data_IF_884746154497
#
_entry.id   IF_884746154497
#
_cell.length_a   1.000
_cell.length_b   1.000
_cell.length_c   1.000
_cell.angle_alpha   90.00
_cell.angle_beta   90.00
_cell.angle_gamma   90.00
#
_symmetry.space_group_name_H-M   'P 1'
#
loop_
_entity.id
_entity.type
_entity.pdbx_description
1 polymer ?
#
# COMPACT_ATOMS: atom_id res chain seq x y z
N UNK A 1 34.25 33.41 -88.61
CA UNK A 1 34.26 34.21 -86.77
C UNK A 1 33.32 33.09 -86.75
N UNK A 2 33.85 33.02 -85.09
CA UNK A 2 33.36 32.52 -83.99
C UNK A 2 32.96 31.33 -83.66
N UNK A 3 34.27 30.24 -82.92
CA UNK A 3 34.44 30.39 -81.36
C UNK A 3 33.46 30.45 -80.74
N UNK A 4 33.55 28.99 -79.93
CA UNK A 4 33.14 29.02 -78.44
C UNK A 4 33.57 27.45 -77.97
N UNK A 5 34.51 27.73 -76.95
CA UNK A 5 34.59 26.75 -75.85
C UNK A 5 33.99 25.52 -75.33
N UNK A 6 33.66 24.49 -75.54
CA UNK A 6 33.48 23.37 -74.55
C UNK A 6 34.36 23.12 -73.90
N UNK A 7 33.87 23.58 -72.09
CA UNK A 7 34.57 23.58 -71.07
C UNK A 7 34.29 22.35 -69.96
N UNK A 8 34.56 21.25 -69.97
CA UNK A 8 34.15 20.20 -68.77
C UNK A 8 34.52 20.19 -67.86
N UNK A 9 33.35 20.83 -67.20
CA UNK A 9 33.27 21.12 -65.80
C UNK A 9 33.37 19.46 -64.98
N UNK A 10 34.50 19.18 -64.63
CA UNK A 10 34.75 17.74 -63.73
C UNK A 10 34.33 18.27 -62.49
N UNK A 11 32.76 17.61 -61.83
CA UNK A 11 32.90 17.83 -60.38
C UNK A 11 32.90 16.76 -60.03
N UNK A 12 34.07 16.85 -58.92
CA UNK A 12 34.93 16.02 -58.09
C UNK A 12 33.92 15.97 -56.95
N UNK A 13 33.34 14.54 -56.71
CA UNK A 13 32.33 13.93 -55.53
C UNK A 13 33.83 14.43 -54.41
N UNK A 14 33.49 15.10 -53.65
CA UNK A 14 34.16 14.69 -51.96
C UNK A 14 33.51 13.40 -51.46
N UNK A 15 33.85 12.02 -51.08
CA UNK A 15 33.44 11.23 -50.03
C UNK A 15 32.74 12.25 -49.34
N UNK A 16 31.26 11.75 -48.52
CA UNK A 16 31.07 12.19 -47.33
C UNK A 16 31.54 11.44 -46.30
N UNK A 17 32.48 11.84 -44.99
CA UNK A 17 32.92 11.69 -44.31
C UNK A 17 31.35 10.74 -43.63
N UNK A 18 31.26 9.46 -43.25
CA UNK A 18 30.74 8.75 -42.94
C UNK A 18 30.17 9.31 -41.18
N UNK A 19 29.68 10.36 -40.60
CA UNK A 19 29.62 10.60 -39.50
C UNK A 19 29.79 9.20 -38.52
N UNK A 20 30.38 8.61 -38.19
CA UNK A 20 30.19 7.33 -37.14
C UNK A 20 29.07 8.34 -36.09
N UNK A 21 28.61 7.11 -36.35
CA UNK A 21 27.18 7.01 -35.09
C UNK A 21 27.58 7.43 -33.66
N UNK A 22 27.34 8.27 -32.21
CA UNK A 22 27.60 7.69 -31.42
C UNK A 22 27.28 6.56 -30.62
N UNK A 23 28.39 6.28 -29.94
CA UNK A 23 27.86 4.68 -29.78
C UNK A 23 26.58 4.82 -29.01
N UNK A 24 25.86 3.33 -28.95
CA UNK A 24 24.33 3.48 -28.11
C UNK A 24 24.55 2.85 -26.68
N UNK A 25 23.98 3.05 -25.51
CA UNK A 25 23.93 2.53 -24.21
C UNK A 25 24.20 1.11 -24.44
N UNK A 26 23.43 0.33 -25.13
CA UNK A 26 23.91 -0.99 -24.40
C UNK A 26 25.17 -1.59 -25.20
N UNK A 27 26.19 -0.87 -26.35
CA UNK A 27 27.71 -1.05 -26.94
C UNK A 27 28.41 -0.23 -25.61
N UNK A 28 28.11 0.66 -24.95
CA UNK A 28 28.58 0.81 -23.86
C UNK A 28 28.64 0.44 -22.94
N UNK A 29 28.05 -0.15 -22.54
CA UNK A 29 27.88 -1.45 -21.70
C UNK A 29 28.96 -2.59 -21.67
N UNK A 30 28.17 -2.83 -23.08
CA UNK A 30 28.88 -4.06 -23.61
C UNK A 30 31.34 -4.07 -23.15
N UNK A 31 31.07 -2.82 -23.81
CA UNK A 31 32.23 -1.65 -23.41
C UNK A 31 32.49 -1.78 -22.45
N UNK A 32 31.87 -1.60 -20.87
CA UNK A 32 31.98 -1.02 -20.09
C UNK A 32 32.46 -2.71 -19.05
N UNK A 33 31.47 -3.37 -19.56
CA UNK A 33 31.79 -5.32 -19.02
C UNK A 33 33.32 -5.95 -19.08
N UNK A 34 33.95 -5.15 -20.55
CA UNK A 34 35.36 -5.72 -20.66
C UNK A 34 36.43 -4.61 -19.96
N UNK A 35 36.26 -3.25 -19.98
CA UNK A 35 37.13 -2.70 -19.00
C UNK A 35 36.72 -2.66 -17.83
N UNK A 36 35.80 -3.08 -16.66
CA UNK A 36 35.50 -4.03 -15.53
C UNK A 36 36.61 -4.86 -15.45
N UNK A 37 36.73 -6.30 -16.42
CA UNK A 37 37.89 -6.81 -16.22
C UNK A 37 39.65 -6.38 -16.22
N UNK A 38 39.65 -5.45 -17.40
CA UNK A 38 40.65 -4.76 -17.65
C UNK A 38 41.21 -4.38 -16.14
N UNK A 39 40.58 -3.62 -15.32
CA UNK A 39 40.86 -3.15 -14.11
C UNK A 39 41.82 -4.12 -13.30
N UNK A 40 41.59 -5.20 -13.41
CA UNK A 40 42.60 -6.04 -12.59
C UNK A 40 43.73 -6.96 -13.32
N UNK A 41 43.73 -6.10 -14.51
CA UNK A 41 45.11 -6.58 -15.19
C UNK A 41 46.29 -6.02 -14.64
N UNK A 42 47.25 -6.72 -14.95
CA UNK A 42 48.96 -6.88 -13.97
C UNK A 42 49.47 -5.34 -14.64
N UNK A 43 49.11 -5.25 -15.68
CA UNK A 43 49.86 -3.93 -16.37
C UNK A 43 49.19 -2.65 -15.40
N UNK A 44 50.05 -1.79 -15.09
CA UNK A 44 49.26 -0.60 -14.82
C UNK A 44 48.50 0.75 -15.23
N UNK A 45 49.32 0.67 -16.90
CA UNK A 45 48.49 1.16 -18.06
C UNK A 45 47.54 1.02 -18.72
N UNK A 46 46.90 -0.34 -18.28
CA UNK A 46 45.51 -1.34 -18.72
C UNK A 46 44.59 -0.66 -18.17
N UNK A 47 45.04 -0.45 -16.66
CA UNK A 47 43.69 -0.75 -15.23
C UNK A 47 44.03 0.93 -15.50
N UNK A 48 45.04 2.02 -15.34
CA UNK A 48 44.77 3.17 -15.26
C UNK A 48 44.19 3.77 -16.74
N UNK A 49 43.77 3.26 -18.16
CA UNK A 49 42.86 3.43 -19.73
C UNK A 49 41.77 2.92 -19.23
N UNK A 50 41.48 1.48 -18.75
CA UNK A 50 40.05 0.97 -18.29
C UNK A 50 39.64 2.45 -17.30
N UNK A 51 40.42 2.52 -16.09
CA UNK A 51 39.58 3.79 -15.27
C UNK A 51 39.04 5.06 -16.01
N UNK A 52 39.67 5.61 -17.04
CA UNK A 52 39.57 6.74 -17.50
C UNK A 52 38.08 6.85 -18.19
N UNK A 53 38.49 5.35 -19.26
CA UNK A 53 37.69 5.07 -20.28
C UNK A 53 36.06 5.02 -19.38
N UNK A 54 35.91 3.96 -18.30
CA UNK A 54 34.60 3.64 -16.95
C UNK A 54 34.50 5.15 -16.36
N UNK A 55 35.14 6.33 -16.47
CA UNK A 55 34.60 7.16 -16.10
C UNK A 55 34.06 8.39 -17.06
N UNK A 56 34.36 7.90 -18.54
CA UNK A 56 33.69 8.69 -19.47
C UNK A 56 32.21 8.24 -19.88
N UNK A 57 31.99 6.57 -19.66
CA UNK A 57 31.01 5.84 -19.68
C UNK A 57 29.99 6.81 -19.03
N UNK A 58 30.24 6.66 -17.73
CA UNK A 58 29.65 7.43 -16.41
C UNK A 58 28.66 6.90 -16.13
N UNK A 59 27.15 7.36 -16.10
CA UNK A 59 26.17 6.43 -15.65
C UNK A 59 25.44 5.12 -16.07
N UNK A 60 25.85 5.08 -17.79
CA UNK A 60 25.88 4.07 -18.39
C UNK A 60 26.32 2.83 -17.52
N UNK A 61 27.66 2.79 -17.54
CA UNK A 61 28.29 1.83 -16.35
C UNK A 61 27.67 1.82 -15.22
N UNK A 62 27.12 2.83 -14.36
CA UNK A 62 27.09 2.37 -12.91
C UNK A 62 26.75 0.85 -12.69
N UNK A 63 25.78 0.86 -13.50
CA UNK A 63 24.96 -1.23 -12.68
C UNK A 63 26.56 -2.15 -12.28
N UNK A 64 27.10 -2.14 -13.58
CA UNK A 64 28.61 -3.01 -13.87
C UNK A 64 29.51 -2.29 -12.56
N UNK A 65 29.75 -1.51 -12.53
CA UNK A 65 30.09 -0.69 -11.64
C UNK A 65 30.29 -0.80 -10.25
N UNK A 66 28.43 -0.96 -9.74
CA UNK A 66 27.82 -1.26 -8.80
C UNK A 66 27.87 -2.75 -8.21
N UNK A 67 27.86 -3.67 -9.16
CA UNK A 67 27.98 -4.74 -8.93
C UNK A 67 29.68 -5.33 -8.46
N UNK A 68 30.78 -4.69 -9.40
CA UNK A 68 31.67 -4.81 -9.63
C UNK A 68 32.19 -4.43 -8.09
N UNK A 69 32.02 -3.92 -6.76
CA UNK A 69 32.41 -3.85 -5.37
C UNK A 69 32.58 -5.06 -4.70
N UNK A 70 31.97 -6.05 -5.11
CA UNK A 70 31.52 -7.30 -4.64
C UNK A 70 33.02 -8.20 -5.71
N UNK A 71 33.26 -7.61 -6.14
CA UNK A 71 34.15 -8.39 -7.01
C UNK A 71 35.47 -9.38 -6.28
N UNK A 72 35.84 -10.67 -6.54
CA UNK A 72 36.75 -11.45 -5.97
C UNK A 72 38.23 -10.79 -5.74
N UNK A 73 38.59 -10.28 -6.84
CA UNK A 73 40.17 -9.11 -7.18
C UNK A 73 39.66 -7.86 -5.94
N UNK A 74 40.21 -7.75 -5.22
CA UNK A 74 40.24 -6.24 -4.48
C UNK A 74 40.69 -5.07 -5.44
N UNK A 75 41.49 -5.59 -6.29
CA UNK A 75 41.61 -4.24 -7.09
C UNK A 75 40.38 -3.61 -7.81
N UNK A 76 40.25 -4.74 -8.25
CA UNK A 76 38.53 -4.32 -9.14
C UNK A 76 37.80 -3.72 -8.22
N UNK A 77 37.35 -4.43 -7.09
CA UNK A 77 36.11 -4.00 -6.30
C UNK A 77 36.93 -2.23 -5.56
N UNK A 78 38.20 -2.30 -5.33
CA UNK A 78 38.74 -0.96 -4.98
C UNK A 78 37.98 0.16 -5.98
N UNK A 79 38.86 -0.24 -7.62
CA UNK A 79 39.03 0.81 -8.68
C UNK A 79 37.19 1.05 -8.55
N UNK A 80 35.99 0.04 -8.48
CA UNK A 80 35.18 0.21 -9.38
C UNK A 80 34.38 1.21 -7.98
N UNK A 81 34.63 0.62 -7.12
CA UNK A 81 34.08 1.77 -5.51
C UNK A 81 34.74 3.61 -5.60
N UNK A 82 35.92 3.51 -6.32
CA UNK A 82 36.46 4.87 -6.82
C UNK A 82 35.88 5.63 -7.59
N UNK A 83 35.16 4.49 -8.83
CA UNK A 83 34.40 5.13 -10.28
C UNK A 83 33.48 5.56 -9.89
N UNK A 84 32.53 4.66 -8.78
CA UNK A 84 31.10 5.14 -8.67
C UNK A 84 31.63 6.56 -7.81
N UNK A 85 32.02 6.59 -6.72
CA UNK A 85 32.16 7.94 -6.05
C UNK A 85 32.71 8.99 -6.60
N UNK A 86 32.94 9.07 -8.41
CA UNK A 86 33.27 9.87 -9.17
C UNK A 86 31.98 9.97 -10.05
N UNK A 87 31.09 9.41 -9.93
CA UNK A 87 29.74 9.51 -10.55
C UNK A 87 28.97 10.17 -10.36
N UNK A 88 28.81 11.28 -10.74
CA UNK A 88 27.60 12.32 -10.23
C UNK A 88 26.32 11.99 -10.69
N UNK A 89 25.07 11.65 -9.87
CA UNK A 89 24.08 11.55 -10.15
C UNK A 89 23.28 12.67 -9.81
N UNK A 90 22.42 13.65 -10.70
CA UNK A 90 21.70 14.60 -10.90
C UNK A 90 20.40 14.16 -9.82
N UNK A 91 20.27 14.01 -9.26
CA UNK A 91 18.85 13.51 -8.19
C UNK A 91 17.56 14.44 -8.59
N UNK A 92 18.23 15.96 -9.23
CA UNK A 92 16.92 16.81 -9.43
C UNK A 92 17.36 16.99 -10.95
N UNK A 93 15.76 16.84 -11.59
CA UNK A 93 16.10 17.19 -13.02
C UNK A 93 15.25 18.61 -13.31
N UNK A 94 14.87 19.31 -14.79
CA UNK A 94 14.79 20.05 -14.95
C UNK A 94 12.91 19.68 -14.97
N UNK A 95 12.83 19.00 -15.53
CA UNK A 95 11.21 19.14 -15.81
C UNK A 95 10.50 18.12 -14.16
N UNK A 96 11.45 17.76 -13.14
CA UNK A 96 11.24 17.46 -12.37
C UNK A 96 9.94 18.54 -11.71
N UNK A 97 8.50 17.91 -11.17
CA UNK A 97 7.41 18.74 -10.39
C UNK A 97 8.05 19.47 -9.37
N UNK A 98 7.33 20.80 -8.90
CA UNK A 98 8.18 21.47 -7.14
C UNK A 98 8.57 20.42 -6.10
N UNK A 99 7.49 19.77 -6.19
CA UNK A 99 7.01 18.74 -4.54
C UNK A 99 8.26 17.45 -5.14
N UNK A 100 8.71 17.00 -6.36
CA UNK A 100 9.68 16.17 -6.39
C UNK A 100 10.94 17.14 -6.34
N UNK A 101 11.32 18.10 -6.19
CA UNK A 101 12.83 18.99 -6.41
C UNK A 101 12.72 19.13 -4.97
N UNK A 102 11.98 19.88 -4.10
CA UNK A 102 11.80 19.69 -2.64
C UNK A 102 12.45 18.94 -1.94
N UNK A 103 11.44 17.36 -2.11
CA UNK A 103 11.90 15.96 -1.58
C UNK A 103 13.66 15.56 -1.95
N UNK A 104 13.88 16.11 -3.13
CA UNK A 104 15.67 15.79 -3.19
C UNK A 104 16.43 16.54 -3.21
N UNK A 105 16.07 17.92 -2.62
CA UNK A 105 16.93 19.25 -1.93
C UNK A 105 17.83 18.59 -1.28
N UNK A 106 19.42 17.94 -1.49
CA UNK A 106 20.57 17.70 -0.67
C UNK A 106 20.45 16.40 -0.50
N UNK A 107 19.36 15.55 -0.98
CA UNK A 107 19.41 14.43 -1.06
C UNK A 107 20.53 13.26 -0.58
N UNK A 108 21.50 13.62 -2.07
CA UNK A 108 22.62 12.94 -1.79
C UNK A 108 23.77 13.08 -0.39
N UNK A 109 23.24 14.32 0.49
CA UNK A 109 24.11 14.31 1.50
C UNK A 109 23.12 13.45 2.86
N UNK A 110 22.05 12.96 2.93
CA UNK A 110 21.27 12.58 3.42
C UNK A 110 21.83 10.95 3.87
N UNK A 111 21.46 10.98 5.15
CA UNK A 111 21.83 9.51 5.72
C UNK A 111 20.77 8.10 5.28
N UNK A 112 20.53 6.99 5.16
CA UNK A 112 20.07 5.91 4.77
C UNK A 112 18.77 6.05 5.15
N UNK A 113 18.50 6.68 6.46
CA UNK A 113 17.05 6.51 6.71
C UNK A 113 16.28 7.50 6.52
N UNK A 114 17.07 8.87 6.71
CA UNK A 114 16.15 10.13 5.52
C UNK A 114 15.79 9.44 4.27
N UNK A 115 16.73 9.43 3.31
CA UNK A 115 16.51 8.67 1.85
C UNK A 115 15.37 7.81 1.98
N UNK A 116 15.02 6.98 2.95
CA UNK A 116 13.99 6.07 3.15
C UNK A 116 13.12 7.07 3.11
N UNK A 117 13.01 7.79 4.08
CA UNK A 117 11.96 8.81 4.20
C UNK A 117 11.64 9.51 2.81
N UNK A 118 12.48 10.16 2.37
CA UNK A 118 12.22 10.87 1.00
C UNK A 118 11.44 9.99 0.19
N UNK A 119 11.94 8.60 -0.27
CA UNK A 119 10.98 7.75 -1.28
C UNK A 119 9.66 7.63 -0.83
N UNK A 120 9.25 7.55 0.50
CA UNK A 120 7.74 7.67 1.30
C UNK A 120 7.20 8.72 0.77
N UNK A 121 7.57 10.09 0.85
CA UNK A 121 7.20 11.34 0.65
C UNK A 121 6.88 11.72 -1.17
N UNK A 122 7.86 11.00 -1.92
CA UNK A 122 7.34 10.78 -3.21
C UNK A 122 6.75 10.57 -3.55
N UNK A 123 5.71 8.76 -2.98
CA UNK A 123 4.84 8.42 -3.10
C UNK A 123 3.54 8.97 -3.03
N UNK A 124 3.80 10.08 -1.61
CA UNK A 124 2.60 10.81 -1.63
C UNK A 124 2.09 12.22 -2.29
N UNK A 125 3.39 12.57 -3.56
CA UNK A 125 2.84 13.32 -3.98
C UNK A 125 1.56 13.14 -5.40
N UNK A 126 0.89 13.99 -5.34
CA UNK A 126 -0.22 14.34 -6.26
C UNK A 126 -0.19 12.76 -7.72
N UNK A 127 -1.29 12.82 -8.13
CA UNK A 127 -1.10 11.59 -9.14
C UNK A 127 0.13 10.60 -9.06
N UNK A 128 0.85 10.56 -10.09
CA UNK A 128 2.33 10.03 -10.08
C UNK A 128 3.44 10.66 -10.18
N UNK A 129 3.34 11.71 -10.03
CA UNK A 129 4.44 12.92 -9.93
C UNK A 129 5.78 12.39 -9.33
N UNK A 130 6.29 11.68 -8.44
CA UNK A 130 7.00 10.96 -7.64
C UNK A 130 7.70 9.99 -8.51
N UNK A 131 7.12 9.26 -9.60
CA UNK A 131 7.47 7.93 -10.38
C UNK A 131 9.08 8.26 -11.33
N UNK A 132 9.05 8.76 -11.44
CA UNK A 132 10.39 9.32 -12.31
C UNK A 132 11.60 9.33 -11.44
N UNK A 133 11.38 9.84 -10.30
CA UNK A 133 12.42 10.37 -9.36
C UNK A 133 12.46 9.12 -8.64
N UNK A 134 11.52 8.09 -7.97
CA UNK A 134 11.46 7.10 -7.61
C UNK A 134 12.26 5.85 -8.52
N UNK A 135 12.13 5.74 -9.31
CA UNK A 135 12.80 4.71 -10.53
C UNK A 135 14.08 5.00 -10.80
N UNK A 136 14.43 6.23 -10.49
CA UNK A 136 15.88 7.06 -10.43
C UNK A 136 16.85 6.52 -9.10
N UNK A 137 15.72 6.54 -8.09
CA UNK A 137 16.55 6.01 -6.41
C UNK A 137 16.85 4.92 -6.56
N UNK A 138 15.65 4.09 -6.98
CA UNK A 138 16.10 2.57 -7.25
C UNK A 138 17.37 1.92 -8.14
N UNK A 139 17.47 3.02 -9.13
CA UNK A 139 18.66 2.41 -10.15
C UNK A 139 19.72 2.71 -9.41
N UNK A 140 20.09 4.31 -9.45
CA UNK A 140 21.35 5.14 -8.98
C UNK A 140 21.47 4.75 -7.05
N UNK A 141 20.65 4.50 -6.08
CA UNK A 141 21.00 4.85 -4.59
C UNK A 141 21.85 3.61 -4.51
N UNK A 142 22.68 3.73 -4.43
CA UNK A 142 24.02 2.74 -3.59
C UNK A 142 24.03 1.89 -2.44
N UNK A 143 22.48 2.35 -1.92
CA UNK A 143 22.07 1.80 -0.61
C UNK A 143 21.31 0.63 -1.13
N UNK A 144 21.50 -0.56 -1.32
CA UNK A 144 20.26 -1.85 -1.59
C UNK A 144 19.51 -1.59 -0.65
N UNK A 145 19.18 -0.60 0.61
CA UNK A 145 18.01 -0.62 1.35
C UNK A 145 17.12 0.65 0.78
N UNK A 146 17.78 1.35 0.80
CA UNK A 146 17.33 2.55 -0.37
C UNK A 146 16.59 2.28 -1.27
N UNK A 147 17.51 1.90 -2.46
CA UNK A 147 16.76 1.08 -3.87
C UNK A 147 15.75 -0.02 -3.39
N UNK A 148 15.47 -0.57 -2.51
CA UNK A 148 14.74 -1.80 -2.42
C UNK A 148 13.30 -0.53 -2.01
N UNK A 149 13.48 -0.14 -0.94
CA UNK A 149 12.42 0.67 -0.67
C UNK A 149 11.61 1.22 -1.77
N UNK A 150 12.31 2.00 -2.34
CA UNK A 150 12.36 3.24 -3.42
C UNK A 150 11.58 2.00 -4.09
N UNK A 151 11.58 1.09 -4.92
CA UNK A 151 10.92 0.17 -5.67
C UNK A 151 9.78 -0.06 -5.15
N UNK A 152 9.61 -0.56 -3.78
CA UNK A 152 8.36 -0.36 -2.67
C UNK A 152 7.45 0.22 -3.13
N UNK A 153 8.05 1.64 -2.60
CA UNK A 153 7.40 2.44 -3.18
C UNK A 153 6.87 3.23 -4.30
N UNK A 154 7.23 2.69 -5.52
CA UNK A 154 6.80 3.19 -6.89
C UNK A 154 5.87 2.31 -7.42
N UNK A 155 5.61 1.03 -6.75
CA UNK A 155 4.91 0.07 -6.46
C UNK A 155 3.31 -0.02 -5.91
N UNK A 156 3.56 0.95 -5.03
CA UNK A 156 2.71 1.36 -4.02
C UNK A 156 1.96 2.61 -5.01
N UNK A 157 3.30 3.46 -5.65
CA UNK A 157 2.72 4.64 -6.22
C UNK A 157 1.62 4.59 -7.29
N UNK A 158 2.10 2.90 -8.23
CA UNK A 158 1.44 2.69 -9.35
C UNK A 158 0.10 2.03 -8.99
N UNK A 159 0.01 1.41 -7.93
CA UNK A 159 -1.41 0.67 -7.42
C UNK A 159 -1.90 1.99 -6.49
N UNK A 160 -1.76 3.08 -6.72
CA UNK A 160 -2.74 3.90 -5.51
C UNK A 160 -4.21 4.28 -6.86
N UNK A 161 -4.75 4.62 -6.65
CA UNK A 161 -6.51 4.59 -7.06
C UNK A 161 -6.04 6.77 -7.19
N UNK A 162 -5.88 7.18 -8.25
CA UNK A 162 -6.13 8.50 -8.73
C UNK A 162 -7.10 9.35 -8.59
N UNK A 163 -8.43 8.07 -8.92
CA UNK A 163 -9.62 8.75 -9.43
C UNK A 163 -10.25 9.51 -8.35
N UNK A 164 -10.65 11.31 -8.67
CA UNK A 164 -11.09 11.89 -7.51
C UNK A 164 -12.14 11.52 -6.94
N UNK A 165 -12.70 10.66 -7.38
CA UNK A 165 -14.22 10.65 -7.08
C UNK A 165 -14.40 9.21 -6.13
N UNK A 166 -12.98 8.25 -6.02
CA UNK A 166 -13.08 6.64 -5.39
C UNK A 166 -12.84 7.17 -4.38
N UNK A 167 -13.52 6.66 -3.24
CA UNK A 167 -13.17 5.98 -2.32
C UNK A 167 -13.35 4.87 -2.33
N UNK A 168 -12.75 4.65 -3.12
CA UNK A 168 -12.67 2.41 -3.45
C UNK A 168 -11.27 2.49 -2.77
N UNK A 169 -11.33 1.16 -1.62
CA UNK A 169 -10.69 0.56 -1.38
C UNK A 169 -9.40 0.12 -2.30
N UNK A 170 -8.18 -0.30 -1.49
CA UNK A 170 -6.93 -0.80 -1.99
C UNK A 170 -7.48 -2.08 -3.20
N UNK A 171 -7.15 -1.87 -4.38
CA UNK A 171 -7.94 -3.68 -5.35
C UNK A 171 -6.68 -4.60 -5.10
N UNK A 172 -6.83 -5.36 -5.09
CA UNK A 172 -5.35 -6.56 -6.00
C UNK A 172 -5.14 -5.82 -7.46
N UNK A 173 -6.08 -4.93 -8.22
CA UNK A 173 -6.09 -5.27 -9.38
C UNK A 173 -4.88 -3.51 -9.54
N UNK A 174 -4.08 -3.45 -10.22
CA UNK A 174 -3.34 -1.99 -10.58
C UNK A 174 -4.18 -0.74 -11.75
N UNK A 175 -3.80 0.21 -11.36
CA UNK A 175 -4.78 1.00 -12.18
C UNK A 175 -3.93 0.84 -13.49
N UNK A 176 -4.32 0.55 -14.62
CA UNK A 176 -3.98 0.92 -15.94
C UNK A 176 -2.66 2.00 -15.81
N UNK A 177 -3.17 3.21 -15.85
CA UNK A 177 -2.53 4.51 -15.84
C UNK A 177 -0.96 4.46 -15.17
N UNK A 178 -1.30 4.00 -13.50
CA UNK A 178 -0.14 3.77 -12.70
C UNK A 178 0.85 2.89 -13.15
N UNK A 179 0.16 1.55 -13.89
CA UNK A 179 0.70 0.49 -14.63
C UNK A 179 1.72 1.16 -15.63
N UNK A 180 1.21 2.12 -16.46
CA UNK A 180 1.68 2.76 -17.88
C UNK A 180 3.04 4.05 -17.50
N UNK A 181 2.56 4.51 -16.50
CA UNK A 181 3.32 5.77 -16.20
C UNK A 181 4.65 5.38 -15.71
N UNK A 182 4.60 4.12 -15.06
CA UNK A 182 5.77 3.47 -14.39
C UNK A 182 6.57 2.64 -15.12
N UNK A 183 5.92 1.95 -16.33
CA UNK A 183 6.53 1.36 -17.34
C UNK A 183 7.27 2.53 -18.77
N UNK A 184 6.40 3.56 -19.15
CA UNK A 184 7.75 4.91 -19.84
C UNK A 184 8.81 5.01 -18.94
N UNK A 185 8.57 5.40 -17.64
CA UNK A 185 9.60 6.03 -16.83
C UNK A 185 10.69 5.09 -16.92
N UNK A 186 10.65 3.52 -16.98
CA UNK A 186 11.80 2.41 -16.93
C UNK A 186 12.20 2.56 -18.28
N UNK A 187 11.23 2.64 -19.67
CA UNK A 187 11.56 2.23 -20.58
C UNK A 187 12.28 4.06 -21.32
N UNK A 188 12.08 4.80 -20.66
CA UNK A 188 13.03 6.28 -21.23
C UNK A 188 14.38 6.19 -19.98
N UNK A 189 14.41 5.38 -18.75
CA UNK A 189 15.88 5.09 -18.34
C UNK A 189 16.90 4.27 -19.38
N UNK A 190 15.57 2.79 -19.36
CA UNK A 190 16.57 2.24 -20.28
C UNK A 190 17.38 2.36 -21.29
N UNK A 191 16.44 3.50 -22.61
CA UNK A 191 16.50 4.12 -23.33
C UNK A 191 17.99 5.04 -23.43
N UNK A 192 17.85 5.89 -22.33
CA UNK A 192 19.25 6.94 -21.81
C UNK A 192 20.45 5.95 -21.25
N UNK A 193 19.94 4.55 -20.80
CA UNK A 193 21.38 4.14 -19.94
C UNK A 193 21.69 3.11 -20.25
N UNK A 194 20.48 2.01 -20.92
CA UNK A 194 20.52 0.88 -21.34
C UNK A 194 19.81 -0.01 -20.25
N UNK A 195 19.13 -1.18 -20.56
CA UNK A 195 18.48 -1.88 -19.48
C UNK A 195 19.00 -2.65 -17.70
N UNK A 196 18.71 -1.92 -16.96
CA UNK A 196 19.27 -2.15 -15.62
C UNK A 196 19.46 -3.79 -15.03
N UNK A 197 20.20 -4.22 -14.42
CA UNK A 197 20.78 -5.56 -13.74
C UNK A 197 20.23 -5.08 -12.55
N UNK A 198 19.82 -3.76 -12.01
CA UNK A 198 19.67 -3.72 -10.35
C UNK A 198 18.46 -4.69 -9.67
N UNK A 199 18.84 -5.80 -9.11
CA UNK A 199 17.13 -5.88 -8.52
C UNK A 199 15.88 -4.87 -8.28
N UNK A 200 16.03 -4.12 -7.65
CA UNK A 200 14.94 -2.82 -7.33
C UNK A 200 14.22 -2.79 -8.89
N UNK A 201 14.95 -2.23 -9.63
CA UNK A 201 14.94 -2.25 -11.17
C UNK A 201 14.14 -3.17 -12.22
N UNK A 202 14.57 -4.62 -11.55
CA UNK A 202 14.02 -5.93 -12.03
C UNK A 202 12.83 -6.21 -11.58
N UNK A 203 12.40 -5.91 -10.29
CA UNK A 203 11.37 -5.84 -9.65
C UNK A 203 10.19 -5.06 -10.15
N UNK A 204 10.32 -3.68 -10.53
CA UNK A 204 9.63 -2.81 -10.97
C UNK A 204 9.05 -3.42 -12.52
N UNK A 205 9.95 -3.69 -13.24
CA UNK A 205 9.80 -4.60 -14.50
C UNK A 205 8.95 -5.55 -14.56
N UNK A 206 8.84 -6.39 -13.50
CA UNK A 206 8.16 -7.65 -13.34
C UNK A 206 7.20 -7.38 -12.72
N UNK A 207 7.05 -6.33 -11.88
CA UNK A 207 5.94 -5.91 -11.14
C UNK A 207 4.48 -5.11 -12.41
N UNK A 208 5.56 -4.00 -13.40
CA UNK A 208 4.64 -3.70 -14.79
C UNK A 208 4.00 -4.99 -15.71
N UNK A 209 4.84 -6.02 -15.87
CA UNK A 209 4.54 -7.43 -16.86
C UNK A 209 3.65 -8.31 -16.07
N UNK A 210 3.45 -8.15 -15.24
CA UNK A 210 2.46 -9.03 -14.00
C UNK A 210 1.39 -9.31 -13.95
N UNK A 211 0.56 -7.79 -14.71
CA UNK A 211 -0.87 -7.81 -14.75
C UNK A 211 -1.57 -8.36 -15.85
N UNK A 212 -0.79 -8.49 -16.84
CA UNK A 212 -0.46 -9.14 -18.36
C UNK A 212 -0.57 -10.74 -18.09
N UNK A 213 0.43 -11.17 -17.44
CA UNK A 213 0.54 -12.44 -17.22
C UNK A 213 1.12 -13.29 -16.12
N UNK A 214 -0.14 -13.01 -15.33
CA UNK A 214 -0.07 -13.05 -13.79
C UNK A 214 1.15 -14.38 -13.45
N UNK A 215 0.51 -15.73 -13.92
CA UNK A 215 0.89 -17.44 -13.61
C UNK A 215 2.21 -16.87 -14.29
N UNK A 216 3.10 -16.63 -15.08
CA UNK A 216 4.06 -16.31 -15.53
C UNK A 216 4.86 -15.48 -14.75
N UNK A 217 4.42 -14.45 -14.35
CA UNK A 217 5.34 -13.67 -13.17
C UNK A 217 4.84 -14.48 -11.63
N UNK A 218 4.48 -15.08 -11.42
CA UNK A 218 4.19 -15.90 -9.75
C UNK A 218 5.06 -16.89 -9.59
N UNK A 219 6.23 -17.26 -10.70
CA UNK A 219 7.18 -18.44 -10.34
C UNK A 219 8.45 -17.38 -10.17
N UNK A 220 8.73 -16.42 -10.84
CA UNK A 220 9.74 -15.22 -10.81
C UNK A 220 10.14 -14.17 -9.19
N UNK A 221 8.42 -13.96 -8.98
CA UNK A 221 8.14 -13.70 -7.21
C UNK A 221 8.10 -14.53 -6.66
N UNK A 222 7.75 -15.27 -6.51
CA UNK A 222 8.19 -16.37 -5.27
C UNK A 222 9.99 -16.90 -5.43
N UNK A 223 10.81 -17.18 -6.64
CA UNK A 223 12.36 -16.86 -6.15
C UNK A 223 12.97 -15.73 -5.85
N UNK A 224 12.46 -14.33 -6.05
CA UNK A 224 12.45 -13.25 -5.41
C UNK A 224 12.85 -13.35 -4.08
N UNK A 225 11.24 -13.48 -3.58
CA UNK A 225 11.25 -13.42 -2.45
C UNK A 225 11.74 -14.69 -1.59
N UNK A 226 11.90 -15.63 -1.72
CA UNK A 226 13.14 -16.87 -1.43
C UNK A 226 14.17 -16.26 -1.08
N UNK A 227 15.05 -15.56 -2.34
CA UNK A 227 16.16 -15.31 -1.82
C UNK A 227 16.64 -14.15 -1.19
N UNK A 228 15.78 -13.28 -1.10
CA UNK A 228 15.44 -11.63 -0.38
C UNK A 228 15.07 -12.53 1.41
N UNK A 229 14.59 -13.82 1.28
CA UNK A 229 14.78 -14.10 2.41
C UNK A 229 15.91 -14.73 2.98
N UNK A 230 16.98 -15.82 2.02
CA UNK A 230 17.95 -16.39 2.57
C UNK A 230 19.04 -15.03 2.49
N UNK A 231 19.06 -14.12 2.04
CA UNK A 231 19.51 -13.22 2.52
C UNK A 231 20.07 -12.24 3.88
N UNK A 232 18.66 -11.87 4.25
CA UNK A 232 18.04 -11.36 5.04
C UNK A 232 18.63 -12.33 6.51
N UNK A 233 17.98 -13.40 6.46
CA UNK A 233 18.69 -14.69 7.17
C UNK A 233 20.24 -14.94 7.42
N UNK A 234 20.80 -14.89 6.73
CA UNK A 234 22.43 -14.54 6.74
C UNK A 234 23.37 -14.07 7.09
N UNK A 235 22.25 -12.37 7.29
CA UNK A 235 23.02 -11.36 7.14
C UNK A 235 24.15 -10.24 6.44
N UNK A 236 23.40 -10.98 5.24
CA UNK A 236 24.43 -10.31 3.56
C UNK A 236 23.77 -9.19 3.17
N UNK A 237 22.52 -8.93 2.74
CA UNK A 237 21.66 -7.57 2.70
C UNK A 237 21.33 -6.73 3.68
N UNK A 238 21.40 -5.44 3.56
CA UNK A 238 20.73 -4.63 4.27
C UNK A 238 19.64 -4.18 4.02
N UNK A 239 19.02 -5.60 3.64
CA UNK A 239 17.17 -5.33 3.48
C UNK A 239 17.15 -5.73 5.08
N UNK A 240 15.82 -5.33 5.01
CA UNK A 240 15.03 -5.65 5.97
C UNK A 240 13.21 -5.71 5.88
N UNK A 241 12.84 -6.65 7.44
CA UNK A 241 11.62 -7.31 7.45
C UNK A 241 10.40 -5.77 6.30
N UNK A 242 10.58 -5.20 6.63
CA UNK A 242 9.21 -4.25 5.59
C UNK A 242 9.70 -4.32 4.27
N UNK A 243 10.76 -4.52 3.89
CA UNK A 243 11.16 -4.84 2.67
C UNK A 243 10.37 -6.41 2.40
N UNK A 244 10.86 -7.10 2.60
CA UNK A 244 10.26 -8.87 2.83
C UNK A 244 8.28 -8.56 2.93
N UNK A 245 8.21 -7.94 3.83
CA UNK A 245 6.50 -7.66 3.81
C UNK A 245 6.03 -6.88 2.90
N UNK A 246 6.52 -5.92 1.94
CA UNK A 246 6.11 -5.28 0.76
C UNK A 246 6.11 -6.28 -0.50
N UNK A 247 6.98 -7.15 -0.45
CA UNK A 247 7.17 -8.27 -1.62
C UNK A 247 6.30 -9.02 -1.21
N UNK A 248 6.02 -9.42 0.06
CA UNK A 248 4.79 -10.47 0.38
C UNK A 248 3.15 -10.18 0.04
N UNK A 249 3.02 -8.89 0.32
CA UNK A 249 1.79 -8.34 -0.72
C UNK A 249 1.81 -8.23 -1.91
N UNK A 250 2.83 -8.31 -2.61
CA UNK A 250 3.08 -8.33 -3.96
C UNK A 250 2.61 -9.62 -4.20
N UNK A 251 3.50 -10.64 -4.19
CA UNK A 251 3.02 -12.40 -3.72
C UNK A 251 1.68 -12.63 -3.73
N UNK A 252 1.24 -12.00 -2.92
CA UNK A 252 -0.60 -12.12 -2.15
C UNK A 252 -0.97 -11.64 -3.64
N UNK A 253 -1.17 -10.49 -3.91
CA UNK A 253 -1.44 -9.47 -5.01
C UNK A 253 -2.00 -10.93 -6.39
N UNK A 254 -0.65 -11.31 -6.54
CA UNK A 254 -0.17 -12.09 -7.93
C UNK A 254 -0.96 -13.41 -7.67
N UNK A 255 -1.09 -14.02 -6.87
CA UNK A 255 -1.26 -15.01 -6.42
C UNK A 255 -3.10 -14.91 -6.66
N UNK A 256 -3.61 -13.98 -6.00
CA UNK A 256 -5.19 -13.65 -6.17
C UNK A 256 -5.32 -13.27 -7.68
N UNK A 257 -4.50 -12.62 -8.68
CA UNK A 257 -4.93 -12.34 -10.26
C UNK A 257 -4.44 -13.69 -10.65
N UNK A 258 -3.55 -14.82 -10.46
CA UNK A 258 -3.12 -16.36 -11.17
C UNK A 258 -4.13 -17.20 -10.81
N UNK A 259 -5.28 -16.82 -9.85
CA UNK A 259 -6.42 -17.86 -9.63
C UNK A 259 -5.86 -18.85 -8.45
N UNK A 260 -4.64 -18.67 -7.69
CA UNK A 260 -4.06 -19.06 -7.29
C UNK A 260 -4.50 -19.41 -5.68
N UNK A 261 -5.76 -20.17 -5.15
CA UNK A 261 -6.54 -19.56 -4.20
C UNK A 261 -5.97 -20.18 -2.73
N UNK A 262 -5.37 -21.37 -3.01
CA UNK A 262 -4.43 -22.04 -1.31
C UNK A 262 -3.27 -21.48 -1.33
N UNK A 263 -2.50 -21.03 -2.27
CA UNK A 263 -1.44 -20.04 -2.06
C UNK A 263 -1.74 -19.06 -1.60
N UNK A 264 -2.59 -17.96 -2.11
CA UNK A 264 -3.28 -16.49 -1.51
C UNK A 264 -3.63 -17.05 -0.11
N UNK A 265 -4.40 -17.92 0.37
CA UNK A 265 -5.18 -18.11 1.67
C UNK A 265 -3.78 -18.10 2.34
N UNK A 266 -2.21 -19.07 2.31
CA UNK A 266 -1.67 -19.34 3.29
C UNK A 266 -0.95 -18.05 3.19
N UNK A 267 -0.27 -17.30 2.04
CA UNK A 267 0.17 -15.38 2.19
C UNK A 267 -0.44 -14.82 3.08
N UNK A 268 -1.57 -14.52 2.69
CA UNK A 268 -2.91 -13.97 3.95
C UNK A 268 -2.85 -14.52 5.20
N UNK A 269 -2.97 -16.02 5.50
CA UNK A 269 -2.76 -15.62 6.88
C UNK A 269 -0.98 -15.19 7.64
N UNK A 270 -0.10 -15.75 6.54
CA UNK A 270 0.93 -14.89 6.87
C UNK A 270 0.90 -13.52 6.84
N UNK A 271 0.94 -13.09 6.14
CA UNK A 271 1.05 -11.05 6.28
C UNK A 271 0.47 -11.21 8.03
N UNK A 272 -1.28 -11.61 7.96
CA UNK A 272 -2.10 -10.94 9.43
C UNK A 272 -1.01 -11.75 10.62
N UNK A 273 -0.32 -12.75 10.69
CA UNK A 273 0.66 -13.22 11.75
C UNK A 273 1.82 -12.39 11.52
N UNK A 274 2.06 -11.96 10.80
CA UNK A 274 3.25 -11.25 10.52
C UNK A 274 3.09 -9.79 11.23
N UNK A 275 1.75 -8.62 11.37
CA UNK A 275 1.54 -7.63 11.37
C UNK A 275 0.92 -7.96 12.90
N UNK A 276 2.03 -7.37 13.54
CA UNK A 276 1.54 -7.45 15.78
C UNK A 276 1.05 -6.03 15.82
N UNK A 277 1.31 -5.12 14.67
CA UNK A 277 0.48 -3.33 15.49
C UNK A 277 -0.87 -3.67 14.78
N UNK A 278 -1.29 -4.17 13.70
CA UNK A 278 -2.67 -3.77 13.15
C UNK A 278 -3.06 -5.07 12.41
N UNK A 279 -3.10 -6.54 13.48
CA UNK A 279 -3.37 -7.72 12.61
C UNK A 279 -5.30 -7.91 12.04
N UNK A 280 -6.02 -7.33 12.76
CA UNK A 280 -7.34 -6.98 12.35
C UNK A 280 -7.53 -6.10 10.96
N UNK A 281 -6.74 -4.83 10.88
CA UNK A 281 -6.61 -4.43 9.47
C UNK A 281 -5.67 -5.19 8.26
N UNK A 282 -5.04 -5.65 8.77
CA UNK A 282 -4.46 -6.41 7.96
C UNK A 282 -4.91 -7.89 7.12
N UNK A 283 -5.97 -8.20 8.79
CA UNK A 283 -7.07 -9.64 7.87
C UNK A 283 -8.01 -8.88 7.35
N UNK A 284 -8.65 -7.84 7.23
CA UNK A 284 -9.22 -6.74 6.32
C UNK A 284 -9.22 -6.65 5.09
N UNK A 285 -8.08 -6.31 5.49
CA UNK A 285 -7.85 -5.36 3.92
C UNK A 285 -7.43 -7.18 2.83
N UNK A 286 -6.58 -8.11 3.64
CA UNK A 286 -6.59 -9.24 2.99
C UNK A 286 -7.95 -9.87 2.43
N UNK A 287 -9.30 -10.20 3.26
CA UNK A 287 -10.54 -10.67 2.96
C UNK A 287 -11.16 -9.76 1.69
N UNK A 288 -10.97 -8.56 1.57
CA UNK A 288 -11.29 -7.39 0.82
C UNK A 288 -10.67 -7.55 -0.28
N UNK A 289 -9.38 -7.93 -0.63
CA UNK A 289 -8.77 -8.57 -1.96
C UNK A 289 -9.09 -9.28 -2.42
N UNK A 290 -8.93 -10.90 -1.22
CA UNK A 290 -9.96 -11.75 -2.27
C UNK A 290 -11.32 -11.76 -3.14
N UNK A 291 -12.19 -10.60 -2.01
CA UNK A 291 -13.45 -10.70 -2.70
C UNK A 291 -13.69 -9.87 -3.60
N UNK A 292 -12.84 -8.80 -3.90
CA UNK A 292 -12.79 -8.13 -5.24
C UNK A 292 -12.52 -9.09 -6.56
N UNK A 293 -11.47 -10.29 -6.44
CA UNK A 293 -11.55 -11.42 -7.30
C UNK A 293 -12.27 -12.68 -7.16
N UNK A 294 -13.44 -12.07 -6.28
CA UNK A 294 -14.03 -13.57 -6.05
C UNK A 294 -13.52 -14.71 -5.42
N UNK A 295 -12.39 -14.80 -4.94
CA UNK A 295 -11.57 -15.83 -3.90
C UNK A 295 -11.89 -16.81 -3.26
N UNK A 296 -13.30 -17.21 -3.02
CA UNK A 296 -14.34 -17.59 -1.97
C UNK A 296 -13.81 -18.85 -1.37
N UNK A 297 -12.56 -19.41 -2.05
CA UNK A 297 -12.16 -21.14 -2.08
C UNK A 297 -10.95 -20.34 -0.64
N UNK A 298 -10.16 -19.29 -0.71
CA UNK A 298 -8.68 -18.85 -0.22
C UNK A 298 -9.57 -18.32 1.08
N UNK A 299 -11.26 -17.61 1.19
CA UNK A 299 -11.56 -16.89 2.02
C UNK A 299 -12.12 -18.08 3.03
N UNK A 300 -12.58 -18.87 2.12
CA UNK A 300 -12.90 -20.20 3.65
C UNK A 300 -11.83 -20.92 4.27
N UNK A 301 -10.32 -21.07 3.53
CA UNK A 301 -9.68 -21.35 4.06
C UNK A 301 -8.86 -20.00 4.95
N UNK A 302 -8.74 -18.94 5.16
CA UNK A 302 -8.75 -18.08 6.04
C UNK A 302 -9.41 -18.31 7.30
N UNK A 303 -10.86 -18.23 7.13
CA UNK A 303 -11.56 -18.11 8.02
C UNK A 303 -12.11 -19.14 8.76
N UNK A 304 -11.33 -20.54 8.02
CA UNK A 304 -11.49 -22.07 8.98
C UNK A 304 -10.15 -21.87 9.77
N UNK A 305 -9.17 -21.43 9.36
CA UNK A 305 -7.43 -21.08 10.42
C UNK A 305 -7.72 -20.59 11.66
N UNK A 306 -8.92 -20.77 12.44
CA UNK A 306 -9.42 -20.30 13.61
C UNK A 306 -8.30 -20.73 14.87
N UNK A 307 -7.47 -21.69 14.67
CA UNK A 307 -6.55 -22.17 15.13
C UNK A 307 -4.80 -21.67 14.86
N UNK A 308 -4.49 -21.36 13.79
CA UNK A 308 -3.94 -19.79 13.62
C UNK A 308 -4.28 -18.68 13.09
N UNK A 309 -5.08 -18.57 13.43
CA UNK A 309 -5.78 -17.28 13.72
C UNK A 309 -6.47 -16.87 15.27
N UNK A 310 -6.24 -16.59 16.16
CA UNK A 310 -7.12 -16.63 17.33
C UNK A 310 -7.71 -14.96 17.02
N UNK A 311 -7.41 -14.17 16.45
CA UNK A 311 -8.40 -12.92 16.29
C UNK A 311 -9.60 -13.45 15.16
N UNK A 312 -9.52 -14.48 14.77
CA UNK A 312 -11.02 -15.02 14.32
C UNK A 312 -12.09 -15.17 15.30
N UNK A 313 -11.81 -15.03 16.43
CA UNK A 313 -11.80 -15.91 18.21
C UNK A 313 -12.59 -14.59 18.92
N UNK A 314 -12.20 -13.39 18.24
CA UNK A 314 -12.58 -12.00 19.41
C UNK A 314 -14.02 -11.56 18.13
N UNK A 315 -14.74 -10.67 19.33
CA UNK A 315 -16.09 -9.85 18.30
C UNK A 315 -15.52 -9.34 16.91
N UNK A 316 -14.28 -8.45 17.18
CA UNK A 316 -14.11 -7.85 15.83
C UNK A 316 -13.84 -9.09 14.94
N UNK A 317 -13.29 -10.08 15.11
CA UNK A 317 -12.87 -10.42 14.08
C UNK A 317 -13.91 -11.39 13.47
N UNK A 318 -14.94 -11.87 14.76
CA UNK A 318 -16.09 -12.95 14.12
C UNK A 318 -17.00 -11.69 13.20
N UNK A 319 -17.72 -10.31 13.64
CA UNK A 319 -17.62 -9.54 13.01
C UNK A 319 -17.47 -9.19 11.41
N UNK A 320 -16.28 -9.06 11.35
CA UNK A 320 -15.32 -9.45 10.24
C UNK A 320 -15.70 -10.68 9.21
N UNK A 321 -15.57 -11.60 10.20
CA UNK A 321 -16.26 -12.66 9.50
C UNK A 321 -17.28 -12.66 8.39
N UNK A 322 -18.50 -12.44 9.45
CA UNK A 322 -19.72 -12.15 9.28
C UNK A 322 -19.99 -11.27 8.13
N UNK A 323 -19.28 -10.43 7.99
CA UNK A 323 -19.25 -8.85 6.56
C UNK A 323 -18.76 -9.80 5.59
N UNK A 324 -17.71 -10.57 5.91
CA UNK A 324 -17.37 -11.03 4.66
C UNK A 324 -18.28 -12.42 3.89
N UNK A 325 -18.93 -12.87 4.61
CA UNK A 325 -20.22 -14.06 4.29
C UNK A 325 -21.44 -12.76 4.41
N UNK A 326 -21.56 -12.02 4.17
CA UNK A 326 -22.53 -11.12 4.03
C UNK A 326 -22.34 -10.84 2.26
N UNK A 327 -21.13 -10.24 2.12
CA UNK A 327 -20.53 -9.87 1.00
C UNK A 327 -20.35 -10.87 -0.55
N UNK A 328 -20.62 -12.02 0.24
CA UNK A 328 -20.46 -13.46 -0.24
C UNK A 328 -21.60 -13.64 -0.74
N UNK A 329 -22.88 -12.98 -0.26
CA UNK A 329 -24.42 -14.09 -0.49
C UNK A 329 -24.82 -14.78 0.54
N UNK A 330 -23.81 -15.15 1.11
CA UNK A 330 -23.96 -15.85 2.50
C UNK A 330 -24.95 -16.01 3.73
N UNK A 331 -25.88 -14.86 3.95
CA UNK A 331 -26.37 -14.08 4.85
C UNK A 331 -27.10 -15.39 6.23
N UNK A 332 -27.06 -16.54 5.71
CA UNK A 332 -27.33 -17.81 7.07
C UNK A 332 -26.02 -17.52 7.87
N UNK A 333 -24.88 -17.90 7.33
CA UNK A 333 -23.65 -17.41 7.92
C UNK A 333 -22.77 -16.39 8.34
N UNK A 334 -23.68 -15.84 8.33
CA UNK A 334 -22.55 -13.89 8.53
C UNK A 334 -23.78 -13.58 9.54
N UNK A 335 -25.08 -14.26 9.76
CA UNK A 335 -26.00 -14.04 10.81
C UNK A 335 -25.44 -15.31 12.15
N UNK A 336 -25.73 -16.48 11.40
CA UNK A 336 -24.45 -16.71 12.82
C UNK A 336 -23.30 -16.21 13.60
N UNK A 337 -22.29 -16.11 12.87
CA UNK A 337 -20.94 -15.66 12.90
C UNK A 337 -21.43 -14.07 13.62
N UNK A 338 -22.17 -13.08 13.48
CA UNK A 338 -22.49 -11.67 14.12
C UNK A 338 -23.29 -12.01 15.26
N UNK A 339 -23.94 -13.10 15.44
CA UNK A 339 -24.75 -13.44 16.86
C UNK A 339 -23.51 -14.26 18.02
N UNK A 340 -22.69 -15.15 17.19
CA UNK A 340 -21.56 -15.29 18.20
C UNK A 340 -20.88 -14.27 18.02
N UNK A 341 -20.41 -13.52 17.42
CA UNK A 341 -19.57 -11.78 18.23
C UNK A 341 -20.42 -11.26 19.35
N UNK A 342 -21.81 -10.77 18.84
CA UNK A 342 -22.73 -10.28 19.74
C UNK A 342 -22.73 -10.86 21.35
N UNK A 343 -22.64 -12.26 21.21
CA UNK A 343 -22.54 -13.25 22.93
C UNK A 343 -21.18 -12.94 23.47
N UNK A 344 -20.08 -12.59 22.61
CA UNK A 344 -19.19 -11.76 23.39
C UNK A 344 -18.77 -10.75 23.81
N UNK A 345 -18.52 -10.79 25.07
CA UNK A 345 -18.13 -9.12 25.75
C UNK A 345 -16.88 -8.32 24.75
N UNK A 346 -17.00 -7.10 24.67
CA UNK A 346 -16.25 -6.33 24.00
C UNK A 346 -15.36 -5.96 24.68
N UNK A 347 -13.69 -5.96 24.10
CA UNK A 347 -12.96 -4.60 25.05
C UNK A 347 -13.52 -3.10 24.78
N UNK A 348 -13.08 -2.50 25.81
CA UNK A 348 -13.02 -0.94 25.87
C UNK A 348 -12.40 -0.07 24.24
N UNK A 349 -13.28 0.62 23.89
CA UNK A 349 -12.63 1.34 22.72
C UNK A 349 -12.11 3.10 23.08
N UNK A 350 -11.75 4.05 22.33
CA UNK A 350 -11.25 4.87 22.64
C UNK A 350 -11.73 6.12 21.19
N UNK A 351 -12.60 6.82 21.72
CA UNK A 351 -13.24 7.57 20.79
C UNK A 351 -13.44 8.79 21.15
N UNK A 352 -12.70 9.79 20.57
CA UNK A 352 -12.37 11.62 20.78
C UNK A 352 -11.53 11.43 22.19
N UNK A 353 -10.76 10.50 22.69
CA UNK A 353 -9.62 10.54 23.35
C UNK A 353 -10.51 10.30 24.75
N UNK A 354 -11.79 9.73 24.83
CA UNK A 354 -12.48 9.26 26.02
C UNK A 354 -12.34 7.48 25.57
N UNK A 355 -12.96 6.98 26.84
CA UNK A 355 -12.87 5.08 26.82
C UNK A 355 -14.47 5.05 26.63
N UNK A 356 -14.58 4.19 25.17
CA UNK A 356 -15.78 3.89 25.30
C UNK A 356 -16.21 2.36 25.63
N UNK A 357 -17.17 2.16 26.11
CA UNK A 357 -17.28 0.49 26.07
C UNK A 357 -17.63 -0.05 25.02
N UNK A 358 -16.81 -1.23 24.69
CA UNK A 358 -16.57 -1.86 23.82
C UNK A 358 -17.60 -2.53 22.98
N UNK A 359 -19.21 -2.57 23.06
CA UNK A 359 -20.08 -2.69 22.56
C UNK A 359 -20.72 -1.59 22.32
N UNK A 360 -20.46 -0.46 22.36
CA UNK A 360 -20.83 1.00 21.87
C UNK A 360 -19.78 0.80 20.54
N UNK A 361 -18.53 0.66 20.24
CA UNK A 361 -17.90 1.18 19.79
C UNK A 361 -17.88 -0.13 18.14
N UNK A 362 -18.41 -1.05 18.91
CA UNK A 362 -18.41 -2.45 17.89
C UNK A 362 -19.95 -1.94 17.36
N UNK A 363 -20.74 -1.33 17.90
CA UNK A 363 -21.90 -0.78 16.91
C UNK A 363 -22.10 0.21 16.04
N UNK A 364 -21.29 1.08 16.83
CA UNK A 364 -21.37 2.55 15.37
C UNK A 364 -20.38 1.97 14.76
N UNK A 365 -18.85 1.17 14.97
CA UNK A 365 -18.07 1.04 14.01
C UNK A 365 -19.37 0.03 12.21
N UNK A 366 -20.27 -0.94 12.86
CA UNK A 366 -21.62 -1.66 12.32
C UNK A 366 -22.18 -0.59 11.60
N UNK A 367 -22.38 0.00 12.35
CA UNK A 367 -23.65 1.12 11.77
C UNK A 367 -22.43 2.05 10.60
N UNK A 368 -21.51 2.52 10.70
CA UNK A 368 -20.73 3.69 9.63
C UNK A 368 -20.39 2.53 8.60
N UNK A 369 -20.67 1.01 8.68
CA UNK A 369 -20.01 -0.17 7.49
C UNK A 369 -21.44 -0.39 7.00
N UNK A 370 -22.59 0.19 6.98
CA UNK A 370 -23.73 -0.32 6.67
C UNK A 370 -24.37 -1.94 7.16
N UNK A 371 -24.01 -1.84 8.42
CA UNK A 371 -24.85 -3.31 9.13
C UNK A 371 -25.72 -2.71 9.93
N UNK A 372 -26.90 -1.73 10.25
CA UNK A 372 -27.39 -1.33 11.35
C UNK A 372 -28.21 -2.57 11.67
N UNK A 373 -28.70 -3.20 11.90
CA UNK A 373 -29.26 -4.39 12.24
C UNK A 373 -28.34 -4.97 13.55
N UNK A 374 -27.27 -5.57 13.22
CA UNK A 374 -26.04 -5.85 13.82
C UNK A 374 -25.49 -4.81 14.60
N UNK A 375 -25.61 -3.60 14.24
CA UNK A 375 -25.32 -2.64 15.25
C UNK A 375 -26.21 -2.50 16.72
N UNK A 376 -27.64 -2.47 16.16
CA UNK A 376 -29.11 -2.38 16.97
C UNK A 376 -28.90 -3.41 18.10
N UNK A 377 -28.46 -4.69 17.66
CA UNK A 377 -28.42 -5.28 18.24
C UNK A 377 -27.37 -5.33 19.67
N UNK A 378 -26.16 -4.77 19.08
CA UNK A 378 -25.02 -4.16 20.45
C UNK A 378 -25.91 -3.27 20.96
N UNK A 379 -26.48 -2.37 20.38
CA UNK A 379 -27.19 -1.16 21.50
C UNK A 379 -28.01 -1.98 21.89
N UNK A 380 -29.13 -2.56 22.04
CA UNK A 380 -29.73 -3.15 22.53
C UNK A 380 -29.32 -4.20 23.53
N UNK A 381 -28.21 -4.63 23.84
CA UNK A 381 -27.33 -5.43 24.87
C UNK A 381 -26.56 -4.36 25.46
N UNK A 382 -26.14 -3.51 25.06
CA UNK A 382 -25.38 -2.71 25.79
C UNK A 382 -26.44 -2.08 27.20
N UNK A 383 -27.82 -1.49 26.65
CA UNK A 383 -28.56 -0.72 27.24
C UNK A 383 -29.46 -1.83 28.54
N UNK A 384 -29.79 -3.15 28.03
CA UNK A 384 -29.99 -4.73 28.78
C UNK A 384 -28.58 -4.65 30.16
N UNK A 385 -27.31 -4.55 29.51
CA UNK A 385 -26.26 -4.81 30.79
C UNK A 385 -26.17 -3.92 31.50
N UNK A 386 -26.65 -2.49 30.79
CA UNK A 386 -25.91 -1.02 31.44
C UNK A 386 -27.24 -0.66 32.22
N UNK A 387 -28.42 -1.12 32.30
CA UNK A 387 -29.54 -0.18 32.58
C UNK A 387 -29.85 1.00 32.13
N UNK A 388 -30.86 1.99 32.14
CA UNK A 388 -31.40 3.04 31.32
C UNK A 388 -31.19 4.39 31.54
N UNK A 389 -30.33 4.09 32.88
CA UNK A 389 -29.87 5.49 33.70
C UNK A 389 -28.16 5.44 33.51
N UNK A 390 -27.66 4.26 33.04
CA UNK A 390 -26.53 4.66 33.28
C UNK A 390 -25.85 5.12 31.57
N UNK A 391 -24.40 5.79 32.08
CA UNK A 391 -23.88 6.61 30.64
C UNK A 391 -23.71 6.03 29.31
N UNK A 392 -23.65 4.65 29.30
CA UNK A 392 -23.43 4.24 28.63
C UNK A 392 -25.04 3.40 27.72
N UNK A 393 -25.91 2.81 29.02
CA UNK A 393 -27.41 2.73 28.70
C UNK A 393 -27.95 3.76 28.27
N UNK A 394 -27.88 5.25 28.52
CA UNK A 394 -28.11 5.95 27.58
C UNK A 394 -27.71 6.58 26.28
N UNK A 395 -26.69 6.06 26.10
CA UNK A 395 -26.10 6.63 24.79
C UNK A 395 -26.41 6.06 23.77
N UNK A 396 -26.24 4.54 24.08
CA UNK A 396 -26.83 3.21 23.48
C UNK A 396 -28.26 3.49 23.25
N UNK A 397 -29.17 4.10 24.19
CA UNK A 397 -30.50 3.91 23.53
C UNK A 397 -31.10 4.98 22.69
N UNK A 398 -29.64 6.57 22.76
CA UNK A 398 -29.45 7.59 21.57
C UNK A 398 -29.26 6.67 20.63
N UNK A 399 -28.17 6.17 20.04
CA UNK A 399 -27.97 5.18 18.98
C UNK A 399 -28.98 4.57 18.10
N UNK A 400 -29.51 3.92 19.09
CA UNK A 400 -30.31 2.99 19.03
C UNK A 400 -31.80 3.64 17.97
N UNK A 401 -32.23 4.34 18.89
CA UNK A 401 -33.08 5.26 18.72
C UNK A 401 -33.13 6.01 17.16
N UNK A 402 -31.77 6.66 17.25
CA UNK A 402 -31.44 7.47 15.49
C UNK A 402 -31.37 6.41 14.70
N UNK A 403 -30.45 5.60 15.11
CA UNK A 403 -30.91 3.88 13.89
C UNK A 403 -32.07 3.80 13.40
N UNK A 404 -33.02 3.35 14.63
CA UNK A 404 -34.22 2.93 14.05
C UNK A 404 -35.10 4.31 13.46
N UNK A 405 -34.81 5.61 13.87
CA UNK A 405 -35.57 6.51 13.20
C UNK A 405 -35.03 6.42 11.36
N UNK A 406 -34.04 6.42 11.32
CA UNK A 406 -33.31 6.40 9.82
C UNK A 406 -34.06 5.24 9.34
N UNK A 407 -33.96 4.15 9.50
CA UNK A 407 -35.09 3.15 8.92
C UNK A 407 -36.53 3.11 9.18
N UNK A 408 -36.88 4.66 9.52
CA UNK A 408 -38.50 4.24 9.60
C UNK A 408 -39.28 3.80 10.26
N UNK A 409 -38.51 3.55 11.46
CA UNK A 409 -39.10 2.16 12.55
C UNK A 409 -39.20 2.87 13.81
N UNK A 410 -40.11 4.03 13.77
CA UNK A 410 -40.64 5.08 15.05
C UNK A 410 -41.22 4.63 16.02
N UNK A 411 -42.32 3.89 16.05
CA UNK A 411 -42.66 2.89 16.77
C UNK A 411 -41.57 2.65 17.96
N UNK A 412 -40.72 1.94 17.16
CA UNK A 412 -39.60 1.17 17.90
C UNK A 412 -38.72 2.45 18.58
N UNK A 413 -38.15 3.21 17.60
CA UNK A 413 -37.38 4.10 18.35
C UNK A 413 -38.38 5.08 19.94
N UNK A 414 -38.89 5.13 19.73
CA UNK A 414 -40.08 5.79 20.70
C UNK A 414 -39.78 4.93 22.02
N UNK A 415 -40.40 3.84 21.72
CA UNK A 415 -39.96 2.52 22.65
C UNK A 415 -39.02 2.31 23.62
N UNK A 416 -37.90 2.42 22.73
CA UNK A 416 -35.96 2.96 23.29
C UNK A 416 -36.03 3.81 24.29
N UNK A 417 -36.88 4.98 24.16
CA UNK A 417 -36.00 6.74 24.97
C UNK A 417 -37.24 6.22 25.83
N UNK A 418 -38.62 5.97 25.95
CA UNK A 418 -39.39 5.98 26.90
C UNK A 418 -39.18 5.47 28.22
N UNK A 419 -38.54 4.03 28.21
CA UNK A 419 -37.62 4.13 29.55
C UNK A 419 -37.22 4.59 30.88
N UNK A 420 -36.27 5.63 29.70
CA UNK A 420 -35.49 6.32 30.35
C UNK A 420 -36.10 7.60 31.04
N UNK A 421 -37.12 8.26 30.00
CA UNK A 421 -38.08 9.22 30.44
C UNK A 421 -38.65 8.68 31.70
N UNK A 422 -39.03 7.66 31.35
CA UNK A 422 -40.51 6.96 32.90
C UNK A 422 -39.31 7.17 33.88
N UNK A 423 -38.34 6.55 34.00
CA UNK A 423 -36.74 6.64 35.30
C UNK A 423 -37.01 8.04 35.60
N UNK A 424 -36.24 9.09 34.86
CA UNK A 424 -36.19 10.24 35.48
C UNK A 424 -37.47 10.71 36.19
N UNK A 425 -38.65 10.64 35.15
CA UNK A 425 -40.05 11.26 36.31
C UNK A 425 -40.25 10.51 37.34
N UNK A 426 -40.07 9.43 37.64
CA UNK A 426 -40.21 8.21 38.86
C UNK A 426 -39.91 9.02 40.09
N UNK A 427 -38.69 9.77 40.17
CA UNK A 427 -37.98 10.28 40.97
C UNK A 427 -37.27 11.40 40.69
N UNK A 428 -37.25 12.73 41.63
CA UNK A 428 -36.63 13.86 41.60
C UNK A 428 -34.92 13.42 41.52
N UNK A 429 -34.63 12.32 42.75
CA UNK A 429 -33.60 12.00 42.93
C UNK A 429 -33.09 11.24 41.18
N UNK A 430 -33.55 10.73 40.60
CA UNK A 430 -33.26 10.38 39.31
C UNK A 430 -33.37 10.79 38.20
N UNK A 431 -34.06 12.16 38.15
CA UNK A 431 -33.99 13.71 37.58
C UNK A 431 -32.18 14.12 37.45
N UNK A 432 -32.45 14.47 39.18
CA UNK A 432 -31.00 15.06 39.52
C UNK A 432 -29.56 14.31 39.35
N UNK A 433 -29.77 12.68 39.22
CA UNK A 433 -28.44 11.94 38.64
C UNK A 433 -28.33 12.24 37.07
N UNK A 434 -29.21 12.00 36.49
CA UNK A 434 -29.64 12.46 35.13
C UNK A 434 -28.78 14.01 34.56
N UNK A 435 -28.89 15.07 35.24
CA UNK A 435 -29.05 16.19 35.22
C UNK A 435 -27.13 16.59 35.37
N UNK A 436 -26.92 15.73 36.69
CA UNK A 436 -25.58 15.89 37.03
C UNK A 436 -24.44 14.99 36.15
N UNK A 437 -24.83 13.68 35.53
CA UNK A 437 -23.66 12.86 35.31
C UNK A 437 -24.31 12.35 34.03
N UNK A 438 -25.27 12.77 33.20
CA UNK A 438 -25.70 12.17 32.24
C UNK A 438 -25.83 13.38 31.08
N UNK A 439 -26.53 14.31 31.20
CA UNK A 439 -26.71 15.62 30.25
C UNK A 439 -25.28 16.04 29.77
N UNK A 440 -24.52 15.67 29.88
CA UNK A 440 -23.00 16.07 29.29
C UNK A 440 -23.03 15.34 28.05
N UNK A 441 -23.31 13.90 28.00
CA UNK A 441 -23.53 13.02 26.93
C UNK A 441 -24.67 12.90 26.07
N UNK A 442 -25.48 13.59 27.03
CA UNK A 442 -27.01 13.48 25.86
C UNK A 442 -27.67 14.52 26.90
N UNK A 443 -28.11 15.40 26.08
CA UNK A 443 -28.64 16.42 27.07
C UNK A 443 -30.40 16.12 27.10
N UNK A 444 -30.87 16.08 28.36
CA UNK A 444 -32.31 16.11 28.99
C UNK A 444 -33.23 16.08 27.42
N UNK A 445 -33.12 17.70 26.76
CA UNK A 445 -34.36 18.37 26.33
C UNK A 445 -34.49 17.44 24.43
N UNK A 446 -32.95 16.77 24.15
CA UNK A 446 -32.35 16.07 23.10
C UNK A 446 -33.53 14.51 23.12
N UNK A 447 -33.38 14.03 24.60
CA UNK A 447 -34.07 12.68 24.33
C UNK A 447 -35.65 13.02 24.44
N UNK A 448 -35.88 14.33 25.14
CA UNK A 448 -37.63 14.32 25.17
C UNK A 448 -38.04 14.81 23.54
N UNK A 449 -37.14 16.01 22.75
CA UNK A 449 -37.25 16.01 21.33
C UNK A 449 -37.58 14.52 20.82
N UNK A 450 -36.61 13.93 20.63
CA UNK A 450 -36.53 12.78 20.23
C UNK A 450 -37.81 11.45 20.06
N UNK A 451 -38.12 11.50 21.57
CA UNK A 451 -38.85 10.86 21.70
C UNK A 451 -40.22 11.31 20.91
N UNK A 452 -40.77 12.70 21.44
CA UNK A 452 -41.62 12.87 21.51
C UNK A 452 -42.09 13.15 19.54
N UNK A 453 -41.12 13.19 18.84
CA UNK A 453 -40.92 13.73 17.55
C UNK A 453 -41.28 11.94 16.67
N UNK A 454 -40.50 11.05 17.44
CA UNK A 454 -40.48 9.53 16.55
C UNK A 454 -42.26 9.16 16.91
N UNK A 455 -42.85 9.60 18.56
CA UNK A 455 -44.25 9.08 18.77
C UNK A 455 -45.16 9.81 17.90
N UNK A 456 -44.71 11.21 17.76
CA UNK A 456 -45.70 11.75 16.45
C UNK A 456 -45.67 11.39 15.20
N UNK A 457 -44.50 10.74 14.31
CA UNK A 457 -44.48 9.77 13.32
C UNK A 457 -45.01 8.62 13.26
N UNK A 458 -44.99 7.80 13.97
CA UNK A 458 -45.81 6.58 14.61
C UNK A 458 -46.61 6.89 14.87
N UNK A 459 -47.55 7.79 15.65
CA UNK A 459 -49.05 7.88 14.99
C UNK A 459 -49.67 8.63 14.12
N UNK A 460 -48.51 8.84 13.27
CA UNK A 460 -49.32 9.58 11.79
C UNK A 460 -49.29 8.63 11.05
N UNK A 461 -48.67 7.79 11.00
CA UNK A 461 -48.80 5.92 10.00
C UNK A 461 -49.62 5.28 11.07
N UNK A 462 -50.39 5.14 11.83
CA UNK A 462 -51.13 4.58 12.66
C UNK A 462 -52.77 5.11 12.08
N UNK A 463 -52.87 5.94 11.25
CA UNK A 463 -54.07 6.92 10.99
C UNK A 463 -54.70 7.63 12.38
#
# INVERSE_FOLDING_TARGET
MTSRLLTTLLLTLAPLAASAADPTPAELRARAAVLIKQLGSERYVERRAAQNELAEIGLVAFDQLARAREHRDPEVAAAAERLLAGITVYWIQQQDPPGVRDNLERYGQLDTQRRVAVARELRRLPGYDGADALARIVRYDLSEKVSARAALEAMELAAKDTSRFSNRQPSPRVPEEGLATLHEVLAEQDHLYGASERRGVMWLQLFTEQQHEPRAALRQWRQELEEVRTRIARGVAKLDETTLEGLTWNLFRIELLAGEQEPAAKTALQLVTADTRRPTATLDKTLQWMLDVEANDAIDQVLASSDGLPLLKTKDGLYLAARTRWRQGQHARAGKLAQQALDLDAEPGLQAGRTIQGRLAAGRALELEGFPDWANAEYARQIEKSGVLSPEGVVAARFLAESLHDAAHYEQAQAVLAPILREIRASPENRRVYKETLNDLVALDEIIGLEAYNRALASREAG
#
